data_IF_600833447664
#
_entry.id   IF_600833447664
#
_cell.length_a   1.000
_cell.length_b   1.000
_cell.length_c   1.000
_cell.angle_alpha   90.00
_cell.angle_beta   90.00
_cell.angle_gamma   90.00
#
_symmetry.space_group_name_H-M   'P 1'
#
loop_
_entity.id
_entity.type
_entity.pdbx_description
1 polymer ?
#
# COMPACT_ATOMS: atom_id res chain seq x y z
N UNK A 1 -32.38 34.85 3.26
CA UNK A 1 -31.59 34.16 1.87
C UNK A 1 -30.31 34.17 1.60
N UNK A 2 -29.66 35.28 2.11
CA UNK A 2 -28.35 35.10 2.04
C UNK A 2 -27.30 33.96 2.90
N UNK A 3 -27.71 33.81 4.67
CA UNK A 3 -27.26 32.95 5.33
C UNK A 3 -27.41 31.58 4.80
N UNK A 4 -28.69 31.43 4.14
CA UNK A 4 -29.25 30.07 3.39
C UNK A 4 -27.93 29.63 2.05
N UNK A 5 -28.25 30.76 1.79
CA UNK A 5 -26.81 30.68 0.52
C UNK A 5 -25.79 29.86 0.71
N UNK A 6 -24.58 30.48 1.66
CA UNK A 6 -23.69 30.63 2.27
C UNK A 6 -23.89 29.28 3.66
N UNK A 7 -24.50 28.52 3.40
CA UNK A 7 -24.14 27.45 4.26
C UNK A 7 -24.54 26.41 3.26
N UNK A 8 -25.21 26.47 2.15
CA UNK A 8 -25.07 25.54 0.78
C UNK A 8 -23.74 25.66 0.37
N UNK A 9 -23.22 26.58 0.22
CA UNK A 9 -21.91 26.78 -0.70
C UNK A 9 -20.68 25.93 0.51
N UNK A 10 -20.95 26.09 1.95
CA UNK A 10 -20.16 25.17 3.02
C UNK A 10 -20.22 24.16 2.26
N UNK A 11 -21.32 23.59 2.49
CA UNK A 11 -21.71 21.95 2.61
C UNK A 11 -21.37 21.36 1.06
N UNK A 12 -21.76 22.08 0.21
CA UNK A 12 -20.62 21.68 -1.16
C UNK A 12 -19.62 21.93 -1.17
N UNK A 13 -18.76 22.65 -0.59
CA UNK A 13 -17.40 22.45 -0.49
C UNK A 13 -16.37 21.58 0.45
N UNK A 14 -17.51 21.65 1.78
CA UNK A 14 -16.80 20.59 2.57
C UNK A 14 -17.07 18.82 1.90
N UNK A 15 -18.13 18.83 1.29
CA UNK A 15 -18.83 17.51 0.55
C UNK A 15 -17.74 17.19 -0.28
N UNK A 16 -17.00 18.55 -1.41
CA UNK A 16 -16.12 18.15 -2.25
C UNK A 16 -14.95 17.94 -1.65
N UNK A 17 -14.34 18.22 -0.73
CA UNK A 17 -12.95 18.26 -0.07
C UNK A 17 -12.71 16.56 0.29
N UNK A 18 -14.14 16.65 0.98
CA UNK A 18 -14.32 14.81 2.02
C UNK A 18 -13.89 13.82 0.32
N UNK A 19 -14.66 14.32 -0.46
CA UNK A 19 -15.07 13.67 -1.80
C UNK A 19 -13.51 13.44 -2.13
N UNK A 20 -12.47 14.31 -2.58
CA UNK A 20 -11.21 14.50 -2.96
C UNK A 20 -10.19 13.43 -1.89
N UNK A 21 -10.54 13.73 -0.62
CA UNK A 21 -9.40 12.65 0.97
C UNK A 21 -9.95 11.35 0.24
N UNK A 22 -10.75 11.25 -0.25
CA UNK A 22 -11.39 9.55 -0.38
C UNK A 22 -10.48 8.66 -1.36
N UNK A 23 -9.93 9.32 -2.16
CA UNK A 23 -9.06 9.14 -3.50
C UNK A 23 -7.28 9.33 -3.65
N UNK A 24 -6.98 9.48 -2.91
CA UNK A 24 -5.46 10.02 -3.00
C UNK A 24 -4.63 9.22 -3.41
N UNK A 25 -3.84 9.38 -4.14
CA UNK A 25 -2.61 8.52 -4.30
C UNK A 25 -1.51 7.89 -3.70
N UNK A 26 -1.50 6.44 -3.18
CA UNK A 26 -1.15 6.16 -1.97
C UNK A 26 0.37 6.28 -2.05
N UNK A 27 1.49 6.83 -3.63
CA UNK A 27 2.20 7.06 -3.44
C UNK A 27 2.67 8.67 -3.04
N UNK A 28 1.54 9.69 -2.64
CA UNK A 28 1.32 11.05 -1.47
C UNK A 28 0.71 10.65 -0.25
N UNK A 29 0.50 9.67 0.17
CA UNK A 29 -0.31 9.40 1.80
C UNK A 29 0.71 8.69 2.52
N UNK A 30 0.69 9.36 3.91
CA UNK A 30 1.65 9.14 4.89
C UNK A 30 1.44 8.03 4.96
N UNK A 31 2.40 6.83 5.22
CA UNK A 31 2.24 5.84 6.09
C UNK A 31 1.97 5.32 7.31
N UNK A 32 1.12 4.98 7.76
CA UNK A 32 0.93 4.81 9.26
C UNK A 32 1.71 3.66 10.08
N UNK A 33 2.37 2.95 9.64
CA UNK A 33 3.84 2.30 9.69
C UNK A 33 4.54 1.61 8.71
N UNK A 34 5.70 1.32 9.26
CA UNK A 34 7.00 1.15 8.43
C UNK A 34 7.51 0.26 9.06
N UNK A 35 7.48 -1.11 7.83
CA UNK A 35 8.93 -2.16 8.72
C UNK A 35 8.98 -3.20 7.83
N UNK A 36 10.28 -3.69 7.79
CA UNK A 36 10.68 -4.89 7.18
C UNK A 36 9.22 -5.71 6.89
N UNK A 37 9.69 -6.61 5.56
CA UNK A 37 8.96 -7.62 5.24
C UNK A 37 8.69 -8.67 6.27
N UNK A 38 9.81 -9.19 6.59
CA UNK A 38 9.63 -10.10 7.74
C UNK A 38 9.14 -9.97 8.69
N UNK A 39 9.13 -8.81 9.12
CA UNK A 39 8.24 -8.32 10.75
C UNK A 39 6.78 -8.18 10.66
N UNK A 40 6.33 -7.76 9.24
CA UNK A 40 5.00 -7.71 8.80
C UNK A 40 4.57 -9.33 8.89
N UNK A 41 5.20 -10.49 7.78
CA UNK A 41 4.86 -11.54 7.70
C UNK A 41 4.89 -12.35 9.17
N UNK A 42 5.53 -11.63 10.21
CA UNK A 42 5.79 -12.77 11.69
C UNK A 42 4.49 -12.00 12.39
N UNK A 43 4.13 -10.99 12.30
CA UNK A 43 2.50 -10.56 12.99
C UNK A 43 2.03 -10.98 12.67
N UNK A 44 1.68 -11.29 11.12
CA UNK A 44 0.21 -12.04 10.87
C UNK A 44 0.55 -13.28 10.89
N UNK A 45 1.33 -13.98 11.15
CA UNK A 45 2.03 -15.12 11.94
C UNK A 45 1.68 -15.72 13.08
N UNK A 46 2.07 -14.62 13.60
CA UNK A 46 1.78 -15.21 15.40
C UNK A 46 0.19 -14.71 15.89
N UNK A 47 -0.48 -13.45 15.59
CA UNK A 47 -1.55 -13.23 15.44
C UNK A 47 -2.14 -12.76 14.63
N UNK A 48 -3.26 -13.47 13.45
CA UNK A 48 -3.45 -13.07 12.58
C UNK A 48 -4.53 -12.17 12.33
N UNK A 49 -5.81 -11.83 13.57
CA UNK A 49 -6.81 -11.29 14.25
C UNK A 49 -6.32 -9.95 14.40
N UNK A 50 -4.98 -10.19 15.86
CA UNK A 50 -4.46 -8.73 15.94
C UNK A 50 -3.90 -8.00 15.02
N UNK A 51 -3.45 -9.02 14.02
CA UNK A 51 -2.49 -8.20 12.50
C UNK A 51 -3.56 -7.70 11.99
N UNK A 52 -4.72 -8.31 11.51
CA UNK A 52 -6.15 -7.68 10.75
C UNK A 52 -6.05 -6.73 11.61
N UNK A 53 -6.49 -6.02 12.60
CA UNK A 53 -7.08 -5.36 13.33
C UNK A 53 -6.12 -4.04 13.23
N UNK A 54 -4.77 -4.50 13.56
CA UNK A 54 -3.68 -2.88 13.20
C UNK A 54 -3.38 -2.46 12.17
N UNK A 55 -3.84 -3.55 11.16
CA UNK A 55 -2.76 -3.52 9.87
C UNK A 55 -3.57 -2.99 8.72
N UNK A 56 -4.49 -3.85 8.49
CA UNK A 56 -6.33 -3.86 7.60
C UNK A 56 -6.59 -2.66 7.45
N UNK A 57 -6.64 -2.28 5.93
CA UNK A 57 -6.92 -0.85 5.15
C UNK A 57 -5.99 0.19 5.84
N UNK A 58 -5.33 -0.29 6.32
CA UNK A 58 -3.98 0.84 6.23
C UNK A 58 -2.64 1.15 5.13
N UNK A 59 -2.34 2.25 5.34
CA UNK A 59 -1.25 2.28 4.68
C UNK A 59 -0.15 1.92 5.12
N UNK A 60 0.81 1.35 4.59
CA UNK A 60 2.11 0.24 5.22
C UNK A 60 3.40 0.27 4.49
N UNK A 61 4.20 1.33 4.76
CA UNK A 61 5.27 0.80 3.88
C UNK A 61 6.44 -0.01 4.38
N UNK A 62 6.56 -1.07 3.17
CA UNK A 62 7.24 -2.10 3.72
C UNK A 62 8.56 -2.25 3.04
N UNK A 63 9.71 -2.12 3.93
CA UNK A 63 11.06 -2.61 2.97
C UNK A 63 11.06 -3.93 3.16
N UNK A 64 12.22 -4.72 1.76
CA UNK A 64 12.62 -6.19 1.63
C UNK A 64 13.09 -5.90 0.17
N UNK A 65 13.76 -7.50 -0.04
CA UNK A 65 14.42 -7.81 -1.28
C UNK A 65 13.18 -8.52 -2.23
N UNK A 66 13.31 -8.16 -3.10
CA UNK A 66 12.59 -8.06 -3.80
C UNK A 66 12.97 -9.58 -4.32
N UNK A 67 11.64 -10.70 -4.61
CA UNK A 67 12.06 -11.81 -5.11
C UNK A 67 11.06 -12.22 -6.46
N UNK A 68 10.77 -11.53 -6.73
CA UNK A 68 10.02 -11.82 -8.04
C UNK A 68 8.84 -10.86 -8.22
N UNK A 69 8.86 -10.26 -9.61
CA UNK A 69 8.53 -9.63 -10.07
C UNK A 69 7.57 -10.38 -11.40
N UNK A 70 6.27 -9.97 -11.86
CA UNK A 70 5.64 -10.35 -12.36
C UNK A 70 4.29 -9.05 -12.91
N UNK A 71 4.78 -9.30 -14.59
CA UNK A 71 3.79 -8.12 -15.24
C UNK A 71 2.56 -9.00 -16.13
N UNK A 72 1.28 -8.53 -15.60
CA UNK A 72 0.30 -8.84 -16.05
C UNK A 72 -0.09 -7.80 -16.95
N UNK A 73 -1.23 -7.65 -17.61
CA UNK A 73 -2.02 -7.12 -18.60
C UNK A 73 -2.60 -5.50 -17.97
N UNK A 74 -3.32 -6.09 -16.84
CA UNK A 74 -3.84 -4.83 -15.80
C UNK A 74 -2.62 -4.47 -14.59
N UNK A 75 -2.29 -5.69 -13.93
CA UNK A 75 -1.45 -5.04 -12.67
C UNK A 75 -0.01 -6.13 -12.89
N UNK A 76 0.96 -5.32 -11.72
CA UNK A 76 1.82 -5.90 -11.90
C UNK A 76 2.40 -6.07 -10.22
N UNK A 77 3.16 -7.16 -9.93
CA UNK A 77 3.18 -7.75 -8.88
C UNK A 77 4.73 -7.66 -8.42
N UNK A 78 4.92 -7.42 -7.30
CA UNK A 78 5.98 -7.33 -7.07
C UNK A 78 6.34 -8.38 -5.70
N UNK A 79 6.85 -9.79 -5.15
CA UNK A 79 7.07 -10.61 -4.41
C UNK A 79 8.07 -10.36 -3.79
N UNK A 80 8.04 -10.02 -2.04
CA UNK A 80 9.30 -9.93 -1.32
C UNK A 80 8.98 -10.59 -0.49
N UNK A 81 10.80 -10.92 0.02
CA UNK A 81 10.82 -12.04 0.83
C UNK A 81 10.50 -12.11 2.31
N UNK A 82 10.08 -12.97 2.84
CA UNK A 82 9.00 -12.72 4.10
C UNK A 82 9.98 -13.82 5.23
N UNK A 83 11.35 -14.21 4.64
CA UNK A 83 12.44 -15.03 5.58
C UNK A 83 11.68 -16.56 6.02
N UNK A 84 10.02 -16.09 5.83
CA UNK A 84 9.54 -17.45 6.91
C UNK A 84 8.72 -18.42 5.50
N UNK A 85 7.91 -18.99 6.32
CA UNK A 85 6.83 -19.68 5.24
C UNK A 85 5.72 -18.84 4.47
N UNK A 86 6.24 -18.00 3.08
CA UNK A 86 5.61 -16.87 3.02
C UNK A 86 6.36 -15.61 2.40
N UNK A 87 5.58 -14.38 1.94
CA UNK A 87 6.12 -13.47 1.84
C UNK A 87 4.82 -11.89 1.64
N UNK A 88 5.76 -11.41 1.09
CA UNK A 88 4.95 -9.88 1.10
C UNK A 88 4.70 -9.57 -0.76
N UNK A 89 3.02 -9.68 -1.07
CA UNK A 89 2.86 -9.45 -2.86
C UNK A 89 2.17 -8.09 -2.57
N UNK A 90 2.87 -7.41 -3.24
CA UNK A 90 2.56 -6.03 -3.89
C UNK A 90 1.99 -5.94 -5.39
N UNK A 91 0.59 -5.42 -5.28
CA UNK A 91 0.05 -4.94 -6.36
C UNK A 91 0.15 -4.23 -6.80
N UNK A 92 0.86 -3.78 -8.04
CA UNK A 92 1.02 -2.14 -8.69
C UNK A 92 0.41 -1.47 -9.77
N UNK A 93 -0.66 -0.97 -9.99
CA UNK A 93 -1.29 -0.32 -10.83
C UNK A 93 -0.84 0.03 -12.25
N UNK A 94 -0.78 -0.70 -13.35
CA UNK A 94 -0.06 -0.32 -14.61
C UNK A 94 0.25 1.34 -14.56
N UNK A 95 -0.33 2.01 -14.32
CA UNK A 95 0.12 3.45 -14.25
C UNK A 95 1.53 3.61 -13.57
N UNK A 96 1.97 2.66 -12.41
CA UNK A 96 3.13 2.60 -12.13
C UNK A 96 4.34 1.50 -12.85
N UNK A 97 3.84 1.19 -13.64
CA UNK A 97 4.88 -0.04 -14.25
C UNK A 97 5.70 0.13 -14.71
N UNK A 98 6.06 1.45 -15.34
CA UNK A 98 7.67 2.00 -15.36
C UNK A 98 8.53 1.59 -14.91
N UNK A 99 8.03 2.29 -13.39
CA UNK A 99 8.99 1.95 -12.28
C UNK A 99 9.67 0.62 -11.87
N UNK A 100 8.64 -0.38 -12.27
CA UNK A 100 8.57 -1.54 -11.81
C UNK A 100 9.70 -2.03 -12.70
N UNK A 101 10.04 -1.68 -14.02
CA UNK A 101 10.61 -2.12 -15.01
C UNK A 101 12.03 -2.74 -14.81
N UNK A 102 12.64 -1.80 -13.89
CA UNK A 102 13.67 -1.08 -13.79
C UNK A 102 14.14 -2.58 -12.00
N UNK A 103 12.94 -2.92 -11.42
CA UNK A 103 13.26 -4.23 -10.42
C UNK A 103 13.52 -5.21 -11.02
N UNK A 104 14.45 -6.31 -10.15
CA UNK A 104 15.14 -7.12 -10.66
C UNK A 104 15.27 -8.08 -9.12
N UNK A 105 14.94 -9.62 -9.26
CA UNK A 105 14.95 -10.59 -7.99
C UNK A 105 16.45 -10.07 -7.25
N UNK A 106 16.23 -10.27 -5.69
CA UNK A 106 17.26 -9.61 -4.99
C UNK A 106 18.08 -8.10 -4.78
N UNK A 107 17.26 -7.09 -5.91
CA UNK A 107 16.89 -5.71 -4.88
C UNK A 107 16.45 -5.65 -3.60
N UNK A 108 17.11 -4.53 -3.02
CA UNK A 108 15.96 -4.31 -1.74
C UNK A 108 15.11 -3.20 -2.37
N UNK A 109 14.09 -3.15 -1.82
CA UNK A 109 13.11 -1.74 -2.56
C UNK A 109 12.44 -1.61 -0.66
N UNK A 110 11.60 -0.39 -1.32
CA UNK A 110 10.48 0.02 -0.22
C UNK A 110 9.62 0.17 -0.49
N UNK A 111 8.30 -0.60 -0.72
CA UNK A 111 7.25 0.09 -1.30
C UNK A 111 5.90 0.09 -0.33
N UNK A 112 5.30 1.05 -0.91
CA UNK A 112 3.88 1.65 0.12
C UNK A 112 2.92 0.90 -0.37
N UNK A 113 1.89 0.25 -0.16
CA UNK A 113 0.50 0.32 -0.39
C UNK A 113 -0.18 -0.01 0.99
N UNK A 114 -1.17 -0.39 0.62
CA UNK A 114 -2.89 -0.94 1.71
C UNK A 114 -2.86 -2.17 1.71
N UNK A 115 -2.45 -2.03 3.15
CA UNK A 115 -2.81 -3.75 3.95
C UNK A 115 -4.27 -4.40 3.78
N UNK A 116 -4.24 -5.54 3.05
CA UNK A 116 -5.62 -6.15 3.02
C UNK A 116 -5.86 -7.72 3.72
N UNK A 117 -4.59 -7.84 4.26
CA UNK A 117 -4.57 -9.15 4.86
C UNK A 117 -4.01 -10.17 4.59
N UNK A 118 -3.31 -11.19 5.06
CA UNK A 118 -3.07 -12.45 5.37
C UNK A 118 -3.58 -13.83 4.12
N UNK A 119 -3.52 -14.33 3.06
CA UNK A 119 -3.88 -15.41 2.69
C UNK A 119 -2.67 -16.62 2.90
N UNK A 120 -2.43 -16.94 2.21
CA UNK A 120 -0.64 -16.87 2.10
C UNK A 120 0.69 -16.12 2.56
N UNK A 121 0.35 -15.46 1.64
CA UNK A 121 1.21 -14.14 1.71
C UNK A 121 0.69 -13.29 2.28
N UNK A 122 1.16 -11.74 2.74
CA UNK A 122 0.54 -10.84 3.40
C UNK A 122 0.28 -9.79 1.95
N UNK A 123 -1.13 -9.83 1.62
CA UNK A 123 -1.05 -8.94 0.23
C UNK A 123 -1.53 -7.16 0.67
N UNK A 124 -0.68 -6.34 -0.24
CA UNK A 124 -1.00 -4.99 -0.56
C UNK A 124 -1.24 -4.70 -1.67
N UNK A 125 -2.60 -4.21 -1.69
CA UNK A 125 -2.83 -3.25 -3.08
C UNK A 125 -2.31 -1.96 -3.29
N UNK A 126 -2.82 -1.21 -4.55
CA UNK A 126 -2.49 -0.03 -4.78
C UNK A 126 -0.85 0.18 -4.21
N UNK A 127 -0.33 -1.12 -4.48
CA UNK A 127 1.32 0.33 -4.37
C UNK A 127 1.79 0.51 -5.13
N UNK A 128 2.70 1.66 -4.77
CA UNK A 128 3.68 2.65 -5.03
C UNK A 128 5.07 2.60 -4.59
N UNK A 129 5.86 2.75 -5.44
CA UNK A 129 7.86 2.92 -4.62
C UNK A 129 7.74 3.65 -3.57
N UNK A 130 8.24 3.42 -2.67
CA UNK A 130 8.86 4.44 -1.63
C UNK A 130 10.20 4.90 -2.18
N UNK A 131 10.24 6.53 -2.54
CA UNK A 131 11.57 6.90 -2.94
C UNK A 131 12.08 7.88 -2.22
N UNK A 132 11.23 7.76 -0.86
CA UNK A 132 12.02 9.03 0.35
C UNK A 132 13.06 8.12 0.73
N UNK A 133 12.57 6.64 0.73
CA UNK A 133 13.79 6.13 1.57
C UNK A 133 14.87 5.69 0.63
N UNK A 134 16.25 5.72 1.44
CA UNK A 134 17.49 5.42 0.44
C UNK A 134 18.28 4.72 1.54
#
# INVERSE_FOLDING_TARGET
MLALIVVLIAAVLYGWREYHRQHPDTATMEAAYSMPAPVLVKAFQDDENKANQQYNDKVINVSGTVVKVEHNDSTQTVQLDGQAMGGVICQFETAHGSELKALQPGQPVSIRGVCTGMLMDVVLVRCALDKTHH
#
